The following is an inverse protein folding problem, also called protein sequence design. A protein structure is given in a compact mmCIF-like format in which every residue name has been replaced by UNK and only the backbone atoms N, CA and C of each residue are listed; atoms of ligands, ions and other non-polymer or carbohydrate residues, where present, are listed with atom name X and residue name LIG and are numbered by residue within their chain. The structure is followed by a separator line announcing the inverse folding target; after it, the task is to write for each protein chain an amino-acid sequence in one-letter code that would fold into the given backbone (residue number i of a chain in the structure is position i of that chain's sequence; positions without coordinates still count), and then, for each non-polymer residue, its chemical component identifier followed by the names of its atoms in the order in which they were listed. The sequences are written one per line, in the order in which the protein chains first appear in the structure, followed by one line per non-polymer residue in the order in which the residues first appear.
data_IF_443984350961
#
_entry.id   IF_443984350961
#
_cell.length_a   1.000
_cell.length_b   1.000
_cell.length_c   1.000
_cell.angle_alpha   90.00
_cell.angle_beta   90.00
_cell.angle_gamma   90.00
#
_symmetry.space_group_name_H-M   'P 1'
#
loop_
_entity.id
_entity.type
_entity.pdbx_description
1 polymer ?
#
# COMPACT_ATOMS: atom_id res chain seq x y z
N UNK A 1 16.87 5.57 -16.14
CA UNK A 1 16.35 6.49 -15.24
C UNK A 1 15.01 5.96 -14.44
N UNK A 2 14.84 5.43 -13.39
CA UNK A 2 13.44 5.53 -12.68
C UNK A 2 12.62 6.66 -12.66
N UNK A 3 11.31 6.32 -13.43
CA UNK A 3 10.48 7.35 -13.65
C UNK A 3 9.94 7.71 -11.47
N UNK A 4 9.95 8.66 -11.18
CA UNK A 4 9.11 9.01 -10.26
C UNK A 4 7.61 8.85 -10.35
N UNK A 5 6.21 8.32 -9.83
CA UNK A 5 5.15 8.57 -9.78
C UNK A 5 4.85 9.17 -8.26
N UNK A 6 3.98 10.35 -8.51
CA UNK A 6 3.20 10.79 -7.37
C UNK A 6 1.62 10.51 -7.78
N UNK A 7 1.01 9.55 -6.45
CA UNK A 7 0.11 8.94 -6.25
C UNK A 7 -0.76 9.71 -5.53
N UNK A 8 -2.41 10.43 -5.11
CA UNK A 8 -3.12 10.95 -4.70
C UNK A 8 -4.22 9.94 -4.50
N UNK A 9 -4.06 9.05 -2.78
CA UNK A 9 -5.52 8.23 -2.52
C UNK A 9 -6.21 9.02 -1.72
N UNK A 10 -6.94 8.55 -2.01
CA UNK A 10 -8.35 8.42 -0.52
C UNK A 10 -9.21 7.22 -0.57
N UNK A 11 -9.22 7.36 1.37
CA UNK A 11 -10.33 6.43 2.04
C UNK A 11 -10.88 7.18 2.72
N UNK A 12 -12.19 6.67 1.95
CA UNK A 12 -13.53 7.28 2.64
C UNK A 12 -13.63 6.77 4.40
N UNK A 13 -13.43 5.25 4.79
CA UNK A 13 -13.58 4.66 5.79
C UNK A 13 -13.00 4.50 6.02
N UNK A 14 -11.46 4.89 6.61
CA UNK A 14 -10.29 4.44 7.16
C UNK A 14 -10.18 3.21 8.35
N UNK A 15 -11.10 3.44 9.67
CA UNK A 15 -11.28 2.52 10.89
C UNK A 15 -12.20 1.31 10.12
N UNK A 16 -13.02 1.23 9.22
CA UNK A 16 -13.34 0.01 8.87
C UNK A 16 -12.81 -0.48 7.11
N UNK A 17 -11.65 0.12 6.68
CA UNK A 17 -10.59 -0.26 5.84
C UNK A 17 -9.67 -1.35 6.29
N UNK A 18 -10.27 -2.76 6.06
CA UNK A 18 -9.11 -4.04 6.36
C UNK A 18 -9.19 -4.65 5.18
N UNK A 19 -7.39 -5.30 4.76
CA UNK A 19 -6.97 -5.84 4.26
C UNK A 19 -8.21 -7.43 4.58
N UNK A 20 -8.23 -8.08 3.19
CA UNK A 20 -9.12 -9.62 3.76
C UNK A 20 -7.80 -10.41 4.40
N UNK A 21 -6.96 -10.51 4.28
CA UNK A 21 -6.22 -11.22 5.20
C UNK A 21 -5.73 -10.48 6.47
N UNK A 22 -6.10 -10.79 7.88
CA UNK A 22 -5.81 -10.16 8.92
C UNK A 22 -4.31 -9.81 9.24
N UNK A 23 -3.88 -11.08 9.49
CA UNK A 23 -2.30 -10.87 9.15
C UNK A 23 -1.30 -10.27 8.47
N UNK A 24 -2.04 -9.40 7.43
CA UNK A 24 -1.20 -8.05 6.21
C UNK A 24 -2.05 -6.87 6.57
N UNK A 25 -3.31 -7.13 7.32
CA UNK A 25 -3.92 -6.02 7.20
C UNK A 25 -2.97 -4.62 8.28
N UNK A 26 -3.70 -3.00 7.65
CA UNK A 26 -3.52 -2.19 8.63
C UNK A 26 -3.66 -2.68 10.65
N UNK A 27 -3.40 -2.40 11.44
CA UNK A 27 -3.79 -2.14 12.82
C UNK A 27 -3.64 -0.81 13.24
N UNK A 28 -3.60 0.53 11.96
CA UNK A 28 -3.36 1.43 12.46
C UNK A 28 -4.41 2.23 13.16
N UNK A 29 -4.60 3.70 13.75
CA UNK A 29 -5.52 4.91 13.09
C UNK A 29 -5.00 5.73 12.78
N UNK A 30 -5.82 6.77 12.09
CA UNK A 30 -5.59 7.60 11.09
C UNK A 30 -4.60 7.82 10.11
N UNK A 31 -4.82 8.75 9.23
CA UNK A 31 -4.02 8.81 7.79
C UNK A 31 -2.61 8.56 7.67
N UNK A 32 -1.95 9.34 8.75
CA UNK A 32 -0.38 9.39 8.94
C UNK A 32 -0.08 7.94 9.43
N UNK A 33 -0.48 7.31 10.15
CA UNK A 33 -0.09 5.87 10.42
C UNK A 33 -0.39 4.82 8.97
N UNK A 34 -1.39 5.05 8.79
CA UNK A 34 -1.39 4.28 7.08
C UNK A 34 -0.47 4.42 6.27
N UNK A 35 -0.06 5.95 5.87
CA UNK A 35 0.68 6.28 5.06
C UNK A 35 2.70 5.59 5.21
N UNK A 36 2.77 5.46 6.76
CA UNK A 36 3.57 5.53 7.38
C UNK A 36 3.52 3.97 6.91
N UNK A 37 2.52 3.00 7.14
CA UNK A 37 3.06 1.49 6.85
C UNK A 37 2.78 1.03 5.73
N UNK A 38 2.25 1.90 4.84
CA UNK A 38 2.43 2.02 2.77
C UNK A 38 3.44 2.38 2.84
N UNK A 39 4.20 3.42 3.08
CA UNK A 39 5.79 3.33 2.47
C UNK A 39 6.71 2.50 3.00
N UNK A 40 6.57 2.00 4.27
CA UNK A 40 7.28 0.45 4.58
C UNK A 40 6.83 -0.91 3.74
N UNK A 41 5.34 -0.84 3.64
CA UNK A 41 5.48 -2.05 2.96
C UNK A 41 6.19 -2.04 1.20
N UNK A 42 6.13 -0.60 0.86
CA UNK A 42 6.71 -0.67 -0.26
C UNK A 42 8.49 -0.06 -0.55
N UNK A 43 8.69 0.52 0.90
CA UNK A 43 10.13 0.06 1.44
C UNK A 43 10.96 -1.28 1.10
N UNK A 44 9.98 -2.31 1.98
CA UNK A 44 10.60 -3.81 2.57
C UNK A 44 9.58 -4.60 1.54
N UNK A 45 9.92 -6.27 1.34
CA UNK A 45 9.45 -6.91 0.78
C UNK A 45 8.64 -7.80 1.69
N UNK A 46 9.01 -7.34 3.16
CA UNK A 46 8.16 -8.42 4.48
C UNK A 46 6.70 -8.64 4.23
N UNK A 47 6.54 -7.50 3.68
CA UNK A 47 4.43 -7.95 3.94
C UNK A 47 4.12 -8.46 2.33
N UNK A 48 5.20 -8.52 0.91
CA UNK A 48 4.85 -9.45 0.14
C UNK A 48 5.10 -10.88 0.48
N UNK A 49 6.33 -11.13 1.19
CA UNK A 49 6.91 -12.45 1.79
C UNK A 49 6.28 -13.29 3.01
N UNK A 50 5.61 -12.70 3.73
CA UNK A 50 4.34 -12.96 4.39
C UNK A 50 2.95 -13.56 3.56
N UNK A 51 2.84 -12.50 2.42
CA UNK A 51 1.77 -12.85 1.81
C UNK A 51 2.25 -14.09 0.66
N UNK A 52 2.97 -14.45 0.12
CA UNK A 52 4.08 -15.31 -0.43
C UNK A 52 3.85 -16.53 0.10
N UNK A 53 4.06 -16.47 1.68
CA UNK A 53 4.26 -17.94 2.43
C UNK A 53 2.93 -18.40 2.50
N UNK A 54 1.85 -17.62 2.52
CA UNK A 54 0.44 -17.95 2.57
C UNK A 54 -0.23 -19.01 1.41
N UNK A 55 0.64 -18.67 0.33
CA UNK A 55 0.08 -19.31 -1.09
C UNK A 55 0.33 -20.72 -0.84
N UNK A 56 -0.42 -21.94 -2.19
CA UNK A 56 -0.07 -23.18 -1.89
C UNK A 56 0.92 -23.48 -2.40
N UNK A 57 1.88 -22.65 -3.27
CA UNK A 57 3.25 -23.07 -4.03
C UNK A 57 4.17 -21.56 -4.33
N UNK A 58 4.17 -21.45 -2.42
CA UNK A 58 5.48 -20.19 -2.54
C UNK A 58 6.27 -19.56 -3.63
N UNK A 59 7.08 -21.32 -4.29
CA UNK A 59 8.18 -20.88 -5.13
C UNK A 59 7.68 -20.38 -6.35
N UNK A 60 6.16 -20.55 -6.86
CA UNK A 60 6.09 -20.63 -7.92
C UNK A 60 5.61 -18.92 -8.02
N UNK A 61 5.54 -18.31 -7.27
CA UNK A 61 4.88 -16.92 -6.78
C UNK A 61 6.24 -15.97 -7.36
N UNK A 62 5.98 -14.71 -8.73
CA UNK A 62 6.81 -14.21 -9.53
C UNK A 62 7.41 -13.24 -8.42
N UNK A 63 8.60 -13.22 -8.60
CA UNK A 63 9.88 -12.40 -8.05
C UNK A 63 9.24 -11.24 -7.96
N UNK A 64 8.79 -10.72 -9.33
CA UNK A 64 8.23 -9.36 -10.00
C UNK A 64 7.69 -8.66 -8.61
N UNK A 65 6.73 -9.12 -8.13
CA UNK A 65 5.46 -8.94 -7.14
C UNK A 65 5.88 -8.44 -5.80
N UNK A 66 6.96 -8.70 -5.64
CA UNK A 66 7.91 -8.59 -4.75
C UNK A 66 8.65 -7.73 -4.20
N UNK A 67 8.90 -6.46 -5.89
CA UNK A 67 9.74 -5.44 -5.96
C UNK A 67 9.73 -4.21 -4.69
N UNK A 68 10.62 -3.47 -4.39
CA UNK A 68 10.48 -2.76 -3.73
C UNK A 68 11.33 -1.19 -4.28
N UNK A 69 11.00 -0.27 -3.72
CA UNK A 69 11.37 0.84 -3.19
C UNK A 69 11.80 1.60 -2.13
N UNK A 70 13.09 1.54 -2.36
CA UNK A 70 14.10 1.97 -0.90
C UNK A 70 13.79 3.73 -0.36
N UNK A 71 13.17 4.36 -2.04
CA UNK A 71 13.05 5.80 -1.61
C UNK A 71 11.59 6.41 -1.45
N UNK A 72 10.48 4.79 -1.94
CA UNK A 72 9.16 5.35 -1.42
C UNK A 72 8.82 6.30 -0.29
N UNK A 73 7.97 7.11 -0.14
CA UNK A 73 7.77 8.12 0.49
C UNK A 73 5.92 8.23 0.44
N UNK A 74 5.33 7.87 1.59
CA UNK A 74 3.98 8.19 1.87
C UNK A 74 3.71 9.95 2.55
N UNK A 75 2.69 10.53 2.45
CA UNK A 75 2.11 11.73 3.78
C UNK A 75 0.84 11.40 3.32
N UNK A 76 0.16 11.14 4.80
CA UNK A 76 -1.35 10.87 4.59
C UNK A 76 -1.74 12.34 5.78
N UNK A 77 -3.12 12.68 5.77
CA UNK A 77 -3.82 13.88 6.20
C UNK A 77 -5.16 13.82 6.29
N UNK A 78 -5.64 13.72 7.29
CA UNK A 78 -7.33 13.54 7.63
C UNK A 78 -7.75 14.84 6.96
N UNK A 79 -8.44 14.53 6.18
CA UNK A 79 -9.56 15.31 5.01
C UNK A 79 -11.25 15.06 6.25
N UNK A 80 -11.98 16.62 5.43
CA UNK A 80 -13.16 16.24 6.37
C UNK A 80 -13.99 14.86 6.89
N UNK A 81 -13.68 14.58 5.74
CA UNK A 81 -15.08 13.24 6.02
C UNK A 81 -13.86 11.96 5.66
N UNK A 82 -12.97 12.00 4.95
CA UNK A 82 -12.05 11.35 4.33
C UNK A 82 -10.24 11.38 4.85
N UNK A 83 -9.78 9.98 5.05
CA UNK A 83 -8.22 10.09 4.55
C UNK A 83 -7.54 10.48 3.28
N UNK A 84 -6.98 11.14 3.12
CA UNK A 84 -5.61 11.48 1.82
C UNK A 84 -4.69 11.34 2.16
N UNK A 85 -4.24 10.46 1.33
CA UNK A 85 -2.39 9.70 0.95
C UNK A 85 -2.05 10.02 -0.44
N UNK A 86 -0.76 11.06 0.51
CA UNK A 86 0.05 11.41 -1.17
C UNK A 86 1.39 10.01 -0.86
N UNK A 87 1.30 9.64 -1.74
CA UNK A 87 2.22 8.66 -2.14
C UNK A 87 3.59 9.07 -3.23
N UNK A 88 4.38 9.06 -3.52
CA UNK A 88 5.93 8.92 -3.85
C UNK A 88 6.84 8.11 -4.50
N UNK A 89 6.96 7.44 -5.30
CA UNK A 89 7.67 5.81 -5.35
C UNK A 89 7.76 5.88 -6.86
N UNK A 90 8.59 4.96 -7.27
CA UNK A 90 9.03 4.60 -8.48
C UNK A 90 8.33 3.45 -8.99
N UNK A 91 7.72 2.66 -8.09
CA UNK A 91 6.79 1.49 -8.24
C UNK A 91 5.85 2.04 -9.19
N UNK A 92 4.97 0.91 -10.21
CA UNK A 92 3.94 0.68 -10.98
C UNK A 92 2.81 0.37 -10.08
N UNK A 93 1.86 1.53 -10.67
CA UNK A 93 0.27 1.22 -9.89
C UNK A 93 -0.16 -0.22 -9.50
N UNK A 94 0.48 -1.21 -9.85
CA UNK A 94 0.10 -2.66 -9.75
C UNK A 94 0.35 -2.81 -8.51
N UNK A 95 2.08 -2.70 -8.15
CA UNK A 95 2.32 -3.33 -7.08
C UNK A 95 1.66 -2.27 -6.11
N UNK A 96 1.57 -0.65 -6.33
CA UNK A 96 1.07 0.18 -5.04
C UNK A 96 0.00 -0.56 -4.90
N UNK A 97 -1.40 -0.81 -5.70
CA UNK A 97 -2.54 -1.42 -5.52
C UNK A 97 -2.76 -2.58 -4.71
N UNK A 98 -1.72 -3.66 -4.70
CA UNK A 98 -1.35 -4.95 -4.44
C UNK A 98 -1.34 -4.96 -3.03
N UNK A 99 -0.33 -3.97 -2.61
CA UNK A 99 0.09 -3.42 -1.03
C UNK A 99 -1.15 -2.92 -0.55
N UNK A 100 -1.51 -2.17 -1.35
CA UNK A 100 -3.23 -1.42 -0.64
C UNK A 100 -4.10 -2.18 -0.20
N UNK A 101 -4.32 -3.20 -1.64
CA UNK A 101 -5.60 -4.40 -1.09
C UNK A 101 -5.33 -5.10 -0.10
N UNK A 102 -3.71 -5.23 0.39
CA UNK A 102 -3.20 -5.74 1.85
C UNK A 102 -3.92 -5.49 2.94
N UNK A 103 -3.60 -4.02 2.86
CA UNK A 103 -3.25 -3.48 3.59
C UNK A 103 -4.86 -2.98 4.46
N UNK A 104 -5.52 -2.35 3.35
CA UNK A 104 -6.87 -1.51 3.72
C UNK A 104 -7.91 -2.37 2.95
N UNK A 105 -7.76 -3.04 1.76
CA UNK A 105 -8.57 -3.88 0.90
C UNK A 105 -9.01 -3.19 -0.25
N UNK A 106 -9.95 -2.95 -0.89
CA UNK A 106 -10.28 -2.33 -2.22
C UNK A 106 -11.11 -0.88 -1.85
N UNK A 107 -11.11 -0.53 0.08
CA UNK A 107 -11.99 0.47 0.31
C UNK A 107 -11.50 1.69 0.12
N UNK A 108 -10.39 2.11 -1.10
CA UNK A 108 -9.80 3.18 -1.68
C UNK A 108 -9.90 3.65 -2.98
N UNK A 109 -9.80 4.67 -3.42
CA UNK A 109 -9.72 5.41 -4.72
C UNK A 109 -8.30 6.08 -5.11
N UNK A 110 -8.06 6.19 -6.15
CA UNK A 110 -6.97 7.08 -6.99
C UNK A 110 -7.79 8.27 -7.31
N UNK A 111 -7.26 9.16 -6.49
CA UNK A 111 -7.47 10.95 -7.14
C UNK A 111 -7.52 10.97 -8.11
N UNK A 112 -5.52 11.41 -8.30
CA UNK A 112 -4.66 11.53 -9.21
C UNK A 112 -3.42 10.70 -9.46
N UNK A 113 -2.49 10.74 -10.20
CA UNK A 113 -1.37 10.57 -10.98
C UNK A 113 -0.80 11.28 -11.42
N UNK A 114 0.78 11.65 -11.33
CA UNK A 114 1.66 12.74 -11.43
C UNK A 114 3.07 11.89 -12.15
#
# INVERSE_FOLDING_TARGET
MATTHRYYLSVADLPGARGSEPSLAFEGIGPEKLAADLADALRNDALFQRWKAMQPDPDEVSPALGVTDPSASATGKQGSDRADIELVTTLPMSIVRQRLTWLIGPNWQLRDMR
#
